data_IF_693318911224
#
_entry.id   IF_693318911224
#
_cell.length_a   1.000
_cell.length_b   1.000
_cell.length_c   1.000
_cell.angle_alpha   90.00
_cell.angle_beta   90.00
_cell.angle_gamma   90.00
#
_symmetry.space_group_name_H-M   'P 1'
#
loop_
_entity.id
_entity.type
_entity.pdbx_description
1 polymer ?
#
# COMPACT_ATOMS: atom_id res chain seq x y z
N UNK A 1 -15.22 4.80 5.36
CA UNK A 1 -13.69 5.99 4.62
C UNK A 1 -14.55 6.10 3.24
N UNK A 2 -13.81 7.27 2.71
CA UNK A 2 -13.82 7.73 1.10
C UNK A 2 -12.93 7.16 0.81
N UNK A 3 -12.58 6.28 -0.66
CA UNK A 3 -11.53 5.91 -1.43
C UNK A 3 -10.03 6.73 -1.66
N UNK A 4 -10.39 8.00 -1.64
CA UNK A 4 -9.47 9.36 -2.16
C UNK A 4 -8.86 9.46 -0.56
N UNK A 5 -9.56 9.17 0.47
CA UNK A 5 -9.06 9.33 2.23
C UNK A 5 -7.53 8.25 1.88
N UNK A 6 -8.28 6.90 1.61
CA UNK A 6 -7.55 5.57 2.09
C UNK A 6 -6.24 6.29 0.59
N UNK A 7 -6.38 6.64 -0.57
CA UNK A 7 -5.52 6.54 -1.30
C UNK A 7 -4.21 7.86 -0.82
N UNK A 8 -4.60 8.54 -0.74
CA UNK A 8 -4.18 10.10 -0.13
C UNK A 8 -3.29 9.11 1.17
N UNK A 9 -3.96 8.48 2.13
CA UNK A 9 -3.21 8.06 3.33
C UNK A 9 -2.01 7.29 3.00
N UNK A 10 -2.59 6.39 2.03
CA UNK A 10 -1.93 5.10 1.67
C UNK A 10 -0.47 5.73 0.88
N UNK A 11 -0.67 6.99 0.20
CA UNK A 11 0.19 7.67 -0.69
C UNK A 11 1.31 8.41 0.80
N UNK A 12 0.91 8.92 1.44
CA UNK A 12 1.39 9.77 2.82
C UNK A 12 2.29 8.77 3.53
N UNK A 13 1.71 7.35 4.08
CA UNK A 13 2.62 6.23 4.96
C UNK A 13 4.04 5.87 4.02
N UNK A 14 3.43 5.46 2.51
CA UNK A 14 4.87 4.57 2.14
C UNK A 14 5.48 5.58 1.50
N UNK A 15 4.84 6.74 1.09
CA UNK A 15 5.75 7.63 0.59
C UNK A 15 6.37 7.22 -0.96
N UNK A 16 5.14 6.92 -1.26
CA UNK A 16 4.56 7.04 -2.28
C UNK A 16 4.61 8.31 -3.70
N UNK A 17 5.56 8.38 -4.22
CA UNK A 17 5.66 9.96 -5.48
C UNK A 17 6.02 10.58 -4.40
N UNK A 18 6.61 10.54 -3.26
CA UNK A 18 7.03 11.81 -2.43
C UNK A 18 8.71 11.50 -2.72
N UNK A 19 9.24 10.27 -1.96
CA UNK A 19 10.44 9.92 -1.54
C UNK A 19 10.90 8.90 -2.21
N UNK A 20 12.39 7.93 -2.69
CA UNK A 20 12.83 7.23 -3.48
C UNK A 20 12.82 6.25 -3.13
N UNK A 21 12.44 5.81 -1.38
CA UNK A 21 12.71 4.86 -1.02
C UNK A 21 11.28 4.46 0.08
N UNK A 22 10.42 3.80 -0.03
CA UNK A 22 9.15 3.24 1.37
C UNK A 22 9.83 3.75 2.60
N UNK A 23 8.84 4.20 3.48
CA UNK A 23 8.89 4.69 4.84
C UNK A 23 8.41 4.13 5.74
N UNK A 24 6.77 3.90 5.66
CA UNK A 24 5.51 3.25 6.20
C UNK A 24 6.01 4.67 7.11
N UNK A 25 5.92 5.75 7.43
CA UNK A 25 5.91 6.94 8.17
C UNK A 25 4.41 7.33 9.28
N UNK A 26 4.19 6.34 10.38
CA UNK A 26 2.91 6.71 10.99
C UNK A 26 2.75 7.60 11.37
N UNK A 27 4.24 8.85 11.71
CA UNK A 27 3.84 9.99 12.04
C UNK A 27 3.76 10.94 10.90
N UNK A 28 3.62 10.75 9.86
CA UNK A 28 3.50 11.58 8.88
C UNK A 28 1.96 11.48 8.38
N UNK A 29 1.00 10.04 8.63
CA UNK A 29 0.22 9.85 8.55
C UNK A 29 -0.87 10.50 9.55
N UNK A 30 -0.40 10.57 10.85
CA UNK A 30 -0.99 11.22 12.27
C UNK A 30 -0.91 12.94 12.24
N UNK A 31 0.46 12.85 11.74
CA UNK A 31 0.27 14.67 11.53
C UNK A 31 -0.38 15.51 10.34
N UNK A 32 -0.97 14.50 9.23
CA UNK A 32 -1.82 15.13 8.17
C UNK A 32 -3.28 14.69 8.47
N UNK A 33 -3.43 13.67 8.82
CA UNK A 33 -4.67 12.64 9.20
C UNK A 33 -5.48 12.96 10.36
N UNK A 34 -4.22 13.68 11.46
CA UNK A 34 -4.87 14.51 12.81
C UNK A 34 -5.01 13.00 14.01
N UNK A 35 -4.49 12.87 15.33
CA UNK A 35 -4.44 11.85 16.02
C UNK A 35 -5.37 10.78 16.05
N UNK A 36 -6.71 10.57 16.09
CA UNK A 36 -7.58 10.01 15.91
C UNK A 36 -7.82 9.45 14.40
N UNK A 37 -8.47 10.12 13.68
CA UNK A 37 -8.30 9.62 12.31
C UNK A 37 -7.27 8.72 11.98
N UNK A 38 -6.00 9.88 11.94
CA UNK A 38 -5.17 8.69 11.07
C UNK A 38 -4.18 7.26 12.08
N UNK A 39 -4.75 7.12 13.38
CA UNK A 39 -4.98 6.20 14.10
C UNK A 39 -5.73 4.85 13.00
N UNK A 40 -7.00 5.22 12.98
CA UNK A 40 -8.13 4.23 12.34
C UNK A 40 -7.56 4.12 10.89
N UNK A 41 -6.87 5.08 10.04
CA UNK A 41 -6.26 4.72 8.73
C UNK A 41 -4.76 3.99 8.75
N UNK A 42 -4.19 4.24 10.11
CA UNK A 42 -2.64 3.37 10.32
C UNK A 42 -3.30 1.63 10.12
N UNK A 43 -4.45 1.25 11.09
CA UNK A 43 -4.91 -0.09 11.24
C UNK A 43 -5.55 -0.60 10.00
N UNK A 44 -5.87 0.34 9.55
CA UNK A 44 -6.65 -0.25 7.80
C UNK A 44 -5.80 -0.16 6.80
N UNK A 45 -4.64 0.90 6.60
CA UNK A 45 -3.73 0.62 5.64
C UNK A 45 -2.72 -0.37 5.91
N UNK A 46 -2.47 -0.99 7.28
CA UNK A 46 -1.50 -2.26 7.63
C UNK A 46 -2.39 -3.30 7.22
N UNK A 47 -3.49 -3.43 7.47
CA UNK A 47 -4.33 -5.05 7.51
C UNK A 47 -4.56 -4.71 5.93
N UNK A 48 -4.31 -3.80 5.00
CA UNK A 48 -4.68 -4.03 3.47
C UNK A 48 -3.23 -4.40 2.79
N UNK A 49 -2.08 -3.79 3.42
CA UNK A 49 -0.63 -4.36 3.09
C UNK A 49 -0.31 -5.68 3.41
N UNK A 50 -0.62 -6.31 4.70
CA UNK A 50 -0.69 -7.48 5.28
C UNK A 50 -1.15 -8.03 3.80
N UNK A 51 -2.95 -7.59 3.94
CA UNK A 51 -3.57 -8.55 2.65
C UNK A 51 -3.00 -8.62 1.00
N UNK A 52 -2.34 -7.38 0.92
CA UNK A 52 -1.74 -7.23 -0.52
C UNK A 52 -0.13 -8.12 -0.01
N UNK A 53 0.13 -8.51 1.02
CA UNK A 53 1.27 -9.56 1.02
C UNK A 53 0.99 -11.05 0.94
N UNK A 54 -0.15 -11.54 1.31
CA UNK A 54 -0.94 -12.43 0.84
C UNK A 54 -0.63 -13.15 -0.13
N UNK A 55 0.04 -12.66 -1.49
CA UNK A 55 -0.73 -13.08 -2.43
C UNK A 55 0.85 -13.85 -2.93
N UNK A 56 0.94 -15.38 -3.08
CA UNK A 56 1.63 -16.34 -4.09
C UNK A 56 2.80 -15.60 -4.70
N UNK A 57 2.37 -14.54 -5.72
CA UNK A 57 3.12 -13.80 -6.62
C UNK A 57 4.88 -13.81 -5.76
N UNK A 58 4.87 -13.71 -4.65
CA UNK A 58 6.74 -13.75 -4.56
C UNK A 58 7.46 -15.57 -4.87
N UNK A 59 6.42 -16.59 -4.88
CA UNK A 59 6.68 -17.67 -5.36
C UNK A 59 6.53 -18.00 -6.88
N UNK A 60 5.49 -17.16 -7.19
CA UNK A 60 5.31 -18.09 -8.39
C UNK A 60 5.62 -16.87 -9.79
N UNK A 61 6.00 -15.65 -9.44
CA UNK A 61 6.37 -15.01 -10.65
C UNK A 61 8.10 -14.60 -10.52
N UNK A 62 8.26 -14.44 -11.94
CA UNK A 62 9.53 -14.97 -12.67
C UNK A 62 10.83 -13.57 -12.26
N UNK A 63 10.24 -12.71 -12.01
CA UNK A 63 10.73 -11.61 -11.70
C UNK A 63 9.89 -10.87 -10.61
N UNK A 64 10.69 -9.21 -9.85
CA UNK A 64 10.20 -8.31 -9.20
C UNK A 64 8.78 -7.17 -9.89
N UNK A 65 9.23 -7.35 -11.26
CA UNK A 65 7.73 -6.35 -11.90
C UNK A 65 6.79 -7.28 -12.09
N UNK A 66 7.13 -8.38 -12.29
CA UNK A 66 6.19 -9.34 -12.43
C UNK A 66 5.17 -9.86 -11.06
N UNK A 67 6.01 -10.28 -10.12
CA UNK A 67 5.45 -10.07 -8.60
C UNK A 67 4.41 -8.64 -8.30
N UNK A 68 5.41 -7.76 -8.33
CA UNK A 68 4.33 -6.34 -8.36
C UNK A 68 3.04 -5.94 -9.19
N UNK A 69 2.84 -6.61 -10.16
CA UNK A 69 2.19 -6.70 -11.25
C UNK A 69 0.83 -7.99 -11.08
N UNK A 70 1.24 -8.97 -10.04
CA UNK A 70 0.42 -10.09 -9.74
C UNK A 70 -0.08 -9.57 -8.63
N UNK A 71 0.01 -9.54 -7.78
CA UNK A 71 0.19 -8.62 -6.86
C UNK A 71 -1.06 -7.67 -6.42
N UNK A 72 -0.67 -6.74 -7.05
CA UNK A 72 -1.71 -5.30 -7.31
C UNK A 72 -2.76 -5.93 -8.37
N UNK A 73 -2.52 -7.08 -9.20
CA UNK A 73 -3.88 -7.35 -9.99
C UNK A 73 -5.02 -8.13 -8.83
N UNK A 74 -4.54 -9.03 -8.13
CA UNK A 74 -5.05 -9.82 -7.51
C UNK A 74 -5.68 -8.91 -5.99
N UNK A 75 -4.82 -7.99 -5.35
CA UNK A 75 -5.65 -7.10 -4.41
C UNK A 75 -6.57 -6.38 -5.08
N UNK A 76 -6.59 -5.91 -6.15
CA UNK A 76 -7.46 -5.04 -7.09
C UNK A 76 -8.86 -5.78 -7.27
N UNK A 77 -8.67 -7.12 -7.41
CA UNK A 77 -9.81 -7.96 -7.85
C UNK A 77 -10.42 -8.13 -5.98
N UNK A 78 -9.74 -8.58 -5.04
CA UNK A 78 -10.05 -8.26 -3.59
C UNK A 78 -10.98 -7.10 -2.99
N UNK A 79 -10.41 -6.03 -3.43
CA UNK A 79 -10.70 -4.89 -3.19
C UNK A 79 -10.92 -3.05 -4.17
N UNK A 80 -11.84 -3.94 -4.73
CA UNK A 80 -12.71 -3.06 -6.05
C UNK A 80 -12.85 -1.26 -5.73
N UNK A 81 -13.24 -1.12 -4.75
CA UNK A 81 -13.83 0.18 -3.51
C UNK A 81 -12.39 1.01 -3.86
N UNK A 82 -11.39 0.56 -3.82
CA UNK A 82 -10.36 1.22 -3.58
C UNK A 82 -9.56 1.64 -4.74
N UNK A 83 -8.88 2.96 -4.75
CA UNK A 83 -8.32 3.44 -6.09
C UNK A 83 -6.92 2.14 -6.01
N UNK A 84 -6.79 2.82 -7.72
CA UNK A 84 -5.50 1.61 -8.33
C UNK A 84 -4.42 2.16 -7.54
N UNK A 85 -4.07 3.25 -7.13
CA UNK A 85 -2.95 4.16 -6.52
C UNK A 85 -2.59 3.18 -5.03
N UNK A 86 -3.38 2.59 -4.41
CA UNK A 86 -2.69 2.30 -3.13
C UNK A 86 -2.66 0.94 -3.79
N UNK A 87 -2.96 -0.03 -4.51
CA UNK A 87 -2.54 -1.04 -5.05
C UNK A 87 -1.01 -0.94 -5.36
N UNK A 88 -0.76 0.27 -6.02
CA UNK A 88 0.44 0.89 -6.78
C UNK A 88 1.64 1.15 -5.79
N UNK A 89 1.27 1.75 -4.60
CA UNK A 89 1.87 2.45 -3.77
C UNK A 89 2.57 0.92 -2.88
N UNK A 90 1.14 0.22 -2.30
CA UNK A 90 1.48 -1.49 -2.11
C UNK A 90 2.88 -2.25 -2.60
N UNK A 91 2.88 -2.29 -3.88
CA UNK A 91 3.16 -2.79 -5.00
C UNK A 91 4.79 -2.33 -5.03
N UNK A 92 4.87 -1.12 -5.13
CA UNK A 92 6.20 -0.56 -4.83
C UNK A 92 6.83 -0.87 -3.43
N UNK A 93 6.13 -1.23 -2.49
CA UNK A 93 6.57 -1.30 -0.96
C UNK A 93 7.24 -2.70 -1.40
N UNK A 94 6.35 -3.69 -1.79
CA UNK A 94 6.73 -5.40 -1.90
C UNK A 94 7.72 -5.14 -2.98
N UNK A 95 7.87 -4.45 -3.65
CA UNK A 95 9.20 -5.04 -4.97
C UNK A 95 10.54 -4.50 -4.64
N UNK A 96 10.82 -3.20 -3.14
CA UNK A 96 11.98 -2.72 -2.55
C UNK A 96 12.02 -4.19 -1.13
N UNK A 97 10.94 -4.50 -0.87
CA UNK A 97 11.34 -5.61 0.27
C UNK A 97 11.68 -6.78 -0.30
N UNK A 98 11.89 -7.26 -1.48
CA UNK A 98 12.23 -8.37 -1.75
C UNK A 98 13.04 -8.35 -3.08
N UNK A 99 14.17 -6.93 -3.19
CA UNK A 99 14.93 -6.89 -4.46
C UNK A 99 16.59 -6.73 -3.58
#
# INVERSE_FOLDING_TARGET
MDATEISRAAATWTGWGHTTWPTRDDAAVVEEFGAARGTELLALLRSLEEDFYTSDARIEAPDLASMGRQSSKEFRQRHPELEAEVATAFAWCYTFDFK
#
